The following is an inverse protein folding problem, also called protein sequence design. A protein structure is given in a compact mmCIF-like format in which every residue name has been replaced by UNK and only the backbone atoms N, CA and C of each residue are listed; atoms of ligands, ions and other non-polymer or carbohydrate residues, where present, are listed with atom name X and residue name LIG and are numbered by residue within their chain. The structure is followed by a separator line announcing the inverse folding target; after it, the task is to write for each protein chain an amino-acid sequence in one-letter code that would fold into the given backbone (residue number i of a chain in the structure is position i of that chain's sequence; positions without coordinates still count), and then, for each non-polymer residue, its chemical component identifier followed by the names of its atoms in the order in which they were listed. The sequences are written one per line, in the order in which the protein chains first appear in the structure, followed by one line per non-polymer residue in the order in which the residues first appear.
data_IF_235935732222
#
_entry.id   IF_235935732222
#
_cell.length_a   1.000
_cell.length_b   1.000
_cell.length_c   1.000
_cell.angle_alpha   90.00
_cell.angle_beta   90.00
_cell.angle_gamma   90.00
#
_symmetry.space_group_name_H-M   'P 1'
#
loop_
_entity.id
_entity.type
_entity.pdbx_description
1 polymer ?
#
# COMPACT_ATOMS: atom_id res chain seq x y z
N UNK A 1 -62.14 -9.12 31.95
CA UNK A 1 -60.13 -10.03 31.76
C UNK A 1 -59.98 -9.08 30.32
N UNK A 2 -59.13 -8.47 30.00
CA UNK A 2 -58.26 -7.99 28.97
C UNK A 2 -57.01 -8.99 28.42
N UNK A 3 -57.04 -9.31 27.16
CA UNK A 3 -55.62 -9.54 27.56
C UNK A 3 -54.80 -8.62 26.52
N UNK A 4 -53.29 -8.75 27.31
CA UNK A 4 -52.43 -7.83 27.00
C UNK A 4 -51.60 -8.53 25.36
N UNK A 5 -51.71 -7.49 24.41
CA UNK A 5 -50.91 -7.96 23.22
C UNK A 5 -49.52 -7.87 23.35
N UNK A 6 -48.73 -9.17 23.92
CA UNK A 6 -47.15 -8.69 23.06
C UNK A 6 -46.79 -8.47 22.22
N UNK A 7 -46.16 -7.26 21.77
CA UNK A 7 -45.63 -6.59 20.15
C UNK A 7 -43.90 -7.26 20.78
N UNK A 8 -44.19 -8.07 19.43
CA UNK A 8 -42.54 -8.48 19.84
C UNK A 8 -41.54 -7.92 18.27
N UNK A 9 -41.32 -6.61 19.05
CA UNK A 9 -40.33 -5.79 18.16
C UNK A 9 -38.84 -6.66 17.53
N UNK A 10 -39.52 -7.12 16.42
CA UNK A 10 -37.97 -8.17 15.48
C UNK A 10 -36.83 -6.80 15.08
N UNK A 11 -36.06 -6.31 15.44
CA UNK A 11 -34.91 -5.82 15.24
C UNK A 11 -34.17 -6.70 14.26
N UNK A 12 -34.62 -5.82 12.84
CA UNK A 12 -33.31 -6.35 11.62
C UNK A 12 -32.21 -5.66 11.41
N UNK A 13 -31.46 -6.33 12.61
CA UNK A 13 -29.85 -6.07 12.28
C UNK A 13 -29.33 -5.96 10.84
N UNK A 14 -29.39 -4.82 9.78
CA UNK A 14 -28.74 -4.34 8.60
C UNK A 14 -27.08 -5.20 8.95
N UNK A 15 -26.81 -6.06 9.02
CA UNK A 15 -25.52 -6.30 8.76
C UNK A 15 -24.80 -5.48 6.82
N UNK A 16 -24.40 -3.90 6.87
CA UNK A 16 -24.04 -3.82 5.92
C UNK A 16 -22.63 -4.31 5.64
N UNK A 17 -22.12 -5.59 5.00
CA UNK A 17 -21.49 -6.04 4.09
C UNK A 17 -21.01 -5.00 3.45
N UNK A 18 -19.51 -4.07 4.27
CA UNK A 18 -18.55 -3.70 3.30
C UNK A 18 -17.86 -4.95 2.35
N UNK A 19 -18.02 -4.50 0.99
CA UNK A 19 -17.43 -5.73 0.22
C UNK A 19 -15.71 -4.98 0.37
N UNK A 20 -15.08 -5.67 1.28
CA UNK A 20 -13.75 -4.65 1.03
C UNK A 20 -12.32 -5.74 0.23
N UNK A 21 -12.21 -4.84 -0.87
CA UNK A 21 -11.02 -5.15 -1.63
C UNK A 21 -10.35 -6.12 -1.14
N UNK A 22 -10.35 -5.53 -0.21
CA UNK A 22 -8.85 -6.87 0.74
C UNK A 22 -9.82 -7.40 1.60
N UNK A 23 -9.56 -9.08 1.14
CA UNK A 23 -9.73 -9.67 2.17
C UNK A 23 -9.78 -10.01 3.82
N UNK A 24 -10.63 -10.63 4.23
CA UNK A 24 -10.04 -10.52 5.88
C UNK A 24 -8.95 -10.70 6.20
N UNK A 25 -8.30 -11.65 6.05
CA UNK A 25 -6.83 -12.20 6.25
C UNK A 25 -6.21 -11.60 5.59
N UNK A 26 -5.82 -10.97 4.80
CA UNK A 26 -5.18 -9.92 4.17
C UNK A 26 -5.47 -8.47 4.61
N UNK A 27 -6.39 -8.21 5.35
CA UNK A 27 -6.54 -6.97 6.50
C UNK A 27 -5.34 -7.06 7.76
N UNK A 28 -5.57 -8.55 8.38
CA UNK A 28 -5.06 -9.07 9.49
C UNK A 28 -3.43 -8.64 9.05
N UNK A 29 -3.09 -9.13 8.35
CA UNK A 29 -1.84 -9.31 7.53
C UNK A 29 -1.06 -8.02 7.28
N UNK A 30 -2.06 -7.02 6.50
CA UNK A 30 -1.61 -6.11 6.47
C UNK A 30 -1.15 -4.72 7.85
N UNK A 31 -2.78 -5.07 8.64
CA UNK A 31 -2.31 -4.51 9.82
C UNK A 31 -0.98 -4.94 10.98
N UNK A 32 -0.80 -6.34 11.37
CA UNK A 32 0.11 -6.37 11.68
C UNK A 32 1.53 -6.32 11.36
N UNK A 33 1.80 -6.22 9.36
CA UNK A 33 3.27 -5.73 9.09
C UNK A 33 3.24 -4.28 9.48
N UNK A 34 2.58 -3.54 8.97
CA UNK A 34 2.24 -1.76 9.27
C UNK A 34 2.80 -1.79 10.59
N UNK A 35 2.53 -2.46 11.58
CA UNK A 35 2.94 -2.56 13.47
C UNK A 35 3.92 -3.30 13.32
N UNK A 36 4.46 -4.17 12.98
CA UNK A 36 6.21 -4.44 12.78
C UNK A 36 6.54 -2.79 12.03
N UNK A 37 6.19 -2.82 11.06
CA UNK A 37 7.27 -1.53 10.46
C UNK A 37 7.88 -0.26 11.44
N UNK A 38 6.41 0.28 11.83
CA UNK A 38 6.25 1.24 12.70
C UNK A 38 6.71 0.93 14.40
N UNK A 39 6.82 -0.54 14.59
CA UNK A 39 7.94 -0.51 15.81
C UNK A 39 9.67 -0.31 15.45
N UNK A 40 9.58 0.10 14.58
CA UNK A 40 11.54 -0.01 14.06
C UNK A 40 11.59 1.66 14.51
N UNK A 41 10.96 2.52 14.54
CA UNK A 41 11.04 3.49 14.58
C UNK A 41 11.35 4.37 13.40
N UNK A 42 11.44 3.86 12.02
CA UNK A 42 12.69 4.13 11.08
C UNK A 42 11.98 5.49 10.69
N UNK A 43 13.02 6.46 10.40
CA UNK A 43 12.66 7.81 10.10
C UNK A 43 13.41 8.64 8.77
N UNK A 44 14.47 7.61 8.33
CA UNK A 44 15.12 7.72 7.37
C UNK A 44 15.78 6.37 6.76
N UNK A 45 15.67 6.17 5.61
CA UNK A 45 16.16 4.73 5.10
C UNK A 45 16.65 5.42 3.67
N UNK A 46 16.65 3.88 2.42
CA UNK A 46 17.14 4.09 1.00
C UNK A 46 16.23 2.62 0.45
N UNK A 47 15.71 2.63 -0.33
CA UNK A 47 15.52 1.20 -0.99
C UNK A 47 14.73 1.48 -2.64
N UNK A 48 15.42 0.06 -3.35
CA UNK A 48 14.91 0.27 -4.98
C UNK A 48 13.21 -0.38 -4.66
N UNK A 49 13.18 0.52 -5.78
CA UNK A 49 11.97 0.54 -5.88
C UNK A 49 11.35 0.72 -7.57
N UNK A 50 10.10 0.25 -8.31
CA UNK A 50 9.99 0.36 -9.52
C UNK A 50 7.97 0.30 -9.53
N UNK A 51 7.41 0.63 -10.72
CA UNK A 51 6.28 0.86 -10.61
C UNK A 51 5.94 0.29 -12.30
N UNK A 52 5.07 -1.02 -12.26
CA UNK A 52 4.50 -1.42 -13.19
C UNK A 52 3.07 -0.43 -13.09
N UNK A 53 2.96 -0.25 -14.56
CA UNK A 53 1.59 0.21 -15.30
C UNK A 53 1.63 0.58 -16.47
N UNK A 54 0.43 1.15 -16.92
CA UNK A 54 0.37 1.77 -18.42
C UNK A 54 0.63 2.99 -18.50
N UNK A 55 1.88 3.16 -18.23
CA UNK A 55 2.67 4.63 -17.48
C UNK A 55 3.71 5.18 -18.40
N UNK A 56 4.09 6.07 -18.09
CA UNK A 56 5.84 6.99 -18.86
C UNK A 56 6.84 5.47 -19.03
N UNK A 57 7.60 5.43 -19.60
CA UNK A 57 8.84 4.53 -19.03
C UNK A 57 10.20 4.84 -18.40
N UNK A 58 9.91 5.63 -17.56
CA UNK A 58 10.60 6.07 -16.77
C UNK A 58 10.25 5.85 -15.02
N UNK A 59 9.04 5.10 -15.11
CA UNK A 59 8.90 4.24 -13.86
C UNK A 59 8.51 2.91 -13.67
N UNK A 60 9.29 2.46 -15.01
CA UNK A 60 9.39 0.70 -14.69
C UNK A 60 10.94 0.53 -14.41
N UNK A 61 11.90 1.33 -14.60
CA UNK A 61 13.09 0.88 -14.17
C UNK A 61 13.20 0.84 -12.59
N UNK A 62 13.99 0.36 -12.58
CA UNK A 62 14.08 -0.28 -10.52
C UNK A 62 15.12 1.35 -10.23
N UNK A 63 14.73 2.09 -9.45
CA UNK A 63 15.93 3.13 -8.85
C UNK A 63 15.83 3.26 -7.01
N UNK A 64 16.64 3.86 -7.02
CA UNK A 64 16.84 3.96 -5.49
C UNK A 64 16.28 5.07 -5.04
N UNK A 65 15.30 4.71 -4.10
CA UNK A 65 14.69 6.06 -3.58
C UNK A 65 14.99 6.51 -1.91
N UNK A 66 15.34 7.40 -2.29
CA UNK A 66 15.89 7.97 -0.38
C UNK A 66 14.35 8.61 0.23
N UNK A 67 14.05 8.03 1.60
CA UNK A 67 12.86 9.00 2.40
C UNK A 67 13.68 9.58 3.48
N UNK A 68 12.71 10.46 4.01
CA UNK A 68 13.35 10.98 4.85
C UNK A 68 11.57 11.31 5.85
N UNK A 69 11.18 11.02 7.33
CA UNK A 69 9.89 11.48 7.37
C UNK A 69 8.79 11.04 6.93
N UNK A 70 8.90 9.70 6.34
CA UNK A 70 7.98 8.91 4.94
C UNK A 70 7.49 9.84 4.18
N UNK A 71 8.44 10.57 3.43
CA UNK A 71 8.53 11.61 1.93
C UNK A 71 9.55 11.17 1.39
N UNK A 72 9.08 11.00 0.23
CA UNK A 72 10.32 11.09 -1.21
C UNK A 72 11.44 12.18 -0.95
N UNK A 73 12.34 12.39 -0.93
CA UNK A 73 13.43 13.23 -0.50
C UNK A 73 14.19 13.14 -2.33
N UNK A 74 14.72 12.10 -3.07
CA UNK A 74 14.97 12.03 -4.17
C UNK A 74 15.29 10.38 -4.60
N UNK A 75 15.27 10.53 -5.85
CA UNK A 75 15.77 9.19 -6.39
C UNK A 75 16.63 9.15 -7.79
N UNK A 76 17.22 7.90 -7.98
CA UNK A 76 18.20 7.81 -8.55
C UNK A 76 18.45 6.30 -9.42
N UNK A 77 18.76 6.28 -10.68
CA UNK A 77 18.66 5.03 -11.10
C UNK A 77 20.20 4.02 -10.40
N UNK A 78 19.32 3.08 -10.77
CA UNK A 78 20.75 1.50 -10.12
C UNK A 78 22.11 2.17 -10.30
N UNK A 79 22.40 3.04 -11.15
CA UNK A 79 23.83 3.56 -12.26
C UNK A 79 24.16 5.18 -11.43
N UNK A 80 23.07 5.79 -10.41
CA UNK A 80 23.67 6.62 -9.44
C UNK A 80 23.00 7.73 -10.37
N UNK A 81 22.74 7.80 -11.47
CA UNK A 81 22.00 8.85 -12.29
C UNK A 81 21.22 9.64 -11.36
N UNK A 82 20.90 11.05 -11.42
CA UNK A 82 19.50 11.45 -10.23
C UNK A 82 18.67 11.38 -11.07
N UNK A 83 17.37 10.98 -10.50
CA UNK A 83 16.01 11.38 -11.56
C UNK A 83 15.40 12.90 -11.14
N UNK A 84 14.63 13.01 -12.17
CA UNK A 84 13.66 14.68 -11.75
C UNK A 84 12.09 14.07 -12.43
N UNK A 85 11.44 15.08 -11.86
CA UNK A 85 10.30 15.42 -12.16
C UNK A 85 9.10 14.38 -12.01
N UNK A 86 8.41 13.42 -13.03
CA UNK A 86 7.47 12.83 -13.27
C UNK A 86 8.31 11.03 -12.33
N UNK A 87 9.24 11.59 -13.06
CA UNK A 87 10.42 9.74 -12.67
C UNK A 87 10.60 9.81 -11.14
N UNK A 88 10.77 10.72 -10.40
CA UNK A 88 10.58 11.09 -8.42
C UNK A 88 8.85 10.89 -8.34
N UNK A 89 8.45 12.12 -8.75
CA UNK A 89 7.05 11.97 -8.40
C UNK A 89 6.42 11.14 -8.23
N UNK A 90 6.59 10.30 -8.90
CA UNK A 90 6.14 8.79 -9.29
C UNK A 90 5.99 8.06 -8.04
N UNK A 91 7.79 7.73 -7.49
CA UNK A 91 8.14 6.75 -6.21
C UNK A 91 7.38 7.03 -5.01
N UNK A 92 7.32 6.12 -4.32
CA UNK A 92 6.24 6.10 -3.06
C UNK A 92 7.39 5.83 -1.88
N UNK A 93 7.26 6.22 -0.74
CA UNK A 93 7.89 5.72 0.24
C UNK A 93 7.02 4.55 0.92
N UNK A 94 7.98 3.79 2.20
CA UNK A 94 6.65 2.50 2.91
C UNK A 94 5.62 3.01 3.25
N UNK A 95 5.41 4.01 4.12
CA UNK A 95 4.14 4.66 4.42
C UNK A 95 3.07 4.64 3.33
N UNK A 96 3.50 5.16 1.70
CA UNK A 96 2.82 5.53 0.89
C UNK A 96 2.44 4.38 0.79
N UNK A 97 2.99 3.25 0.21
CA UNK A 97 2.56 2.47 -0.07
C UNK A 97 1.54 0.99 1.05
N UNK A 98 1.69 1.43 2.09
CA UNK A 98 0.78 1.04 3.42
C UNK A 98 -0.51 2.20 2.86
N UNK A 99 -0.40 3.23 3.07
CA UNK A 99 -1.16 4.10 2.96
C UNK A 99 -2.74 3.80 1.52
N UNK A 100 -1.61 3.09 0.29
CA UNK A 100 -2.25 2.57 -0.95
C UNK A 100 -2.67 1.66 -0.29
N UNK A 101 -2.05 0.26 -0.17
CA UNK A 101 -2.54 -0.94 0.50
C UNK A 101 -4.04 -0.47 1.38
N UNK A 102 -4.20 -0.01 2.28
CA UNK A 102 -5.42 0.13 2.81
C UNK A 102 -6.49 1.59 2.49
N UNK A 103 -5.91 2.07 1.78
CA UNK A 103 -7.06 3.32 1.65
C UNK A 103 -7.31 2.52 0.25
N UNK A 104 -6.48 2.78 -0.71
CA UNK A 104 -7.01 2.85 -2.07
C UNK A 104 -7.84 2.47 -2.62
N UNK A 105 -9.25 2.69 -3.07
CA UNK A 105 -10.54 1.62 -2.87
C UNK A 105 -11.49 2.98 -3.96
N UNK A 106 -11.03 3.22 -5.60
CA UNK A 106 -11.49 3.75 -6.67
C UNK A 106 -12.38 2.59 -7.43
N UNK A 107 -13.58 2.77 -7.81
CA UNK A 107 -14.50 2.37 -8.36
C UNK A 107 -14.23 0.65 -9.28
N UNK A 108 -13.04 1.38 -10.00
CA UNK A 108 -12.81 0.52 -10.81
C UNK A 108 -11.35 -0.61 -10.38
N UNK A 109 -11.00 -0.29 -8.89
CA UNK A 109 -10.00 -1.29 -8.55
C UNK A 109 -11.46 -2.65 -8.16
N UNK A 110 -11.22 -4.10 -8.42
CA UNK A 110 -11.54 -5.36 -8.38
C UNK A 110 -10.72 -5.53 -6.77
N UNK A 111 -9.51 -5.93 -7.16
CA UNK A 111 -8.65 -6.40 -5.95
C UNK A 111 -7.34 -5.88 -5.30
N UNK A 112 -7.02 -5.39 -4.15
CA UNK A 112 -5.31 -5.38 -4.02
C UNK A 112 -4.62 -6.55 -3.02
N UNK A 113 -3.59 -6.81 -3.46
CA UNK A 113 -2.68 -7.96 -3.39
C UNK A 113 -1.53 -7.44 -2.49
N UNK A 114 -1.16 -7.55 -1.56
CA UNK A 114 -0.01 -6.63 -0.81
C UNK A 114 1.04 -8.02 -0.16
N UNK A 115 2.61 -7.83 -0.33
CA UNK A 115 3.17 -9.08 -0.22
C UNK A 115 4.44 -7.95 0.81
N UNK A 116 4.97 -8.64 2.19
CA UNK A 116 5.67 -8.05 2.86
C UNK A 116 7.17 -8.90 3.44
N UNK A 117 7.94 -7.71 3.09
CA UNK A 117 9.05 -8.16 3.76
C UNK A 117 8.69 -8.71 5.65
N UNK A 118 9.87 -9.98 5.72
CA UNK A 118 9.25 -10.65 6.81
C UNK A 118 10.26 -10.86 7.98
N UNK A 119 11.30 -9.38 7.63
CA UNK A 119 11.90 -9.33 9.00
C UNK A 119 11.56 -7.91 9.35
N UNK A 120 11.53 -6.89 8.42
CA UNK A 120 11.28 -5.35 8.85
C UNK A 120 9.94 -5.38 8.62
N UNK A 121 8.80 -5.68 7.66
CA UNK A 121 7.27 -5.76 7.75
C UNK A 121 6.84 -4.98 6.77
N UNK A 122 8.31 -4.20 5.59
CA UNK A 122 7.53 -3.53 4.50
C UNK A 122 6.71 -3.79 3.59
N UNK A 123 6.06 -3.27 2.64
CA UNK A 123 5.63 -3.57 1.72
C UNK A 123 6.14 -4.21 0.56
N UNK A 124 6.51 -4.94 0.70
CA UNK A 124 7.67 -5.79 -1.30
C UNK A 124 6.91 -5.35 -2.38
N UNK A 125 5.77 -5.84 -2.59
CA UNK A 125 5.03 -5.95 -3.76
C UNK A 125 3.55 -5.45 -3.20
N UNK A 126 2.77 -4.37 -3.82
CA UNK A 126 1.74 -3.79 -3.95
C UNK A 126 0.96 -4.07 -5.01
N UNK A 127 0.21 -4.93 -5.46
CA UNK A 127 -0.44 -5.05 -6.70
C UNK A 127 -2.06 -4.78 -7.04
N UNK A 128 -2.37 -3.90 -7.41
CA UNK A 128 -3.86 -3.19 -8.02
C UNK A 128 -4.31 -4.04 -9.18
N UNK A 129 -5.49 -4.48 -9.27
CA UNK A 129 -5.99 -5.00 -10.12
C UNK A 129 -7.47 -4.31 -10.27
N UNK A 130 -7.13 -4.35 -11.91
CA UNK A 130 -9.21 -3.74 -12.22
C UNK A 130 -9.83 -4.42 -12.95
N UNK A 131 -11.18 -3.99 -12.69
CA UNK A 131 -12.43 -4.97 -12.90
C UNK A 131 -11.89 -5.44 -14.45
N UNK A 132 -12.61 -6.34 -14.76
CA UNK A 132 -12.09 -7.17 -16.36
C UNK A 132 -12.85 -6.24 -17.55
N UNK A 133 -13.59 -5.13 -17.27
CA UNK A 133 -13.90 -4.29 -18.38
C UNK A 133 -13.32 -3.07 -18.36
N UNK A 134 -12.11 -2.79 -17.35
CA UNK A 134 -11.18 -1.56 -17.26
C UNK A 134 -9.90 -1.88 -17.77
N UNK A 135 -9.60 -1.69 -19.19
CA UNK A 135 -7.97 -1.74 -19.34
C UNK A 135 -7.21 -0.68 -19.22
N UNK A 136 -5.89 -1.13 -18.95
CA UNK A 136 -4.86 -0.25 -18.23
C UNK A 136 -4.71 0.43 -17.24
N UNK A 137 -5.97 -0.05 -16.19
CA UNK A 137 -6.25 0.82 -15.11
C UNK A 137 -5.23 0.32 -13.45
N UNK A 138 -4.47 -0.95 -13.71
CA UNK A 138 -3.96 -1.86 -12.78
C UNK A 138 -2.66 -0.89 -12.18
N UNK A 139 -1.65 -1.57 -11.56
CA UNK A 139 -0.65 -0.63 -10.95
C UNK A 139 -0.03 -1.68 -10.65
N UNK A 140 1.30 -2.35 -10.60
CA UNK A 140 1.80 -3.19 -9.10
C UNK A 140 3.19 -2.05 -9.01
N UNK A 141 3.16 -1.92 -7.70
CA UNK A 141 4.82 -1.32 -6.59
C UNK A 141 5.85 -2.79 -6.61
N UNK A 142 6.78 -2.55 -7.10
CA UNK A 142 7.60 -3.45 -6.04
C UNK A 142 8.63 -2.40 -5.79
N UNK A 143 9.45 -3.48 -4.41
CA UNK A 143 10.07 -3.05 -3.11
C UNK A 143 11.03 -4.04 -2.89
N UNK A 144 12.52 -3.64 -2.60
CA UNK A 144 13.50 -4.85 -2.12
C UNK A 144 14.45 -3.79 -1.88
N UNK A 145 15.92 -4.49 -1.12
CA UNK A 145 16.69 -3.82 -0.85
C UNK A 145 17.11 -2.64 0.02
N UNK A 146 16.15 -2.71 0.98
CA UNK A 146 15.67 -1.53 2.28
C UNK A 146 16.54 -1.64 2.89
N UNK A 147 17.52 -0.21 3.35
CA UNK A 147 18.41 -0.15 4.11
C UNK A 147 18.38 1.28 5.21
N UNK A 148 18.30 1.15 6.30
CA UNK A 148 18.05 1.71 7.23
C UNK A 148 18.76 2.49 7.80
N UNK A 149 18.65 4.04 7.63
CA UNK A 149 20.17 5.14 7.86
C UNK A 149 20.22 5.25 9.05
N UNK A 150 20.86 4.53 10.47
CA UNK A 150 20.91 5.03 11.74
C UNK A 150 22.02 6.25 11.59
N UNK A 151 21.22 7.33 12.59
CA UNK A 151 21.81 8.60 12.86
C UNK A 151 22.66 8.13 13.71
N UNK A 152 24.45 8.02 13.47
CA UNK A 152 25.34 8.43 14.65
C UNK A 152 24.74 9.49 15.19
N UNK A 153 24.77 9.52 16.16
CA UNK A 153 25.39 10.49 16.70
C UNK A 153 26.25 11.54 17.71
#
# INVERSE_FOLDING_TARGET
MKPAIVRLLVACLFVTACSSVLGPGERERLQKAEEQWNSLGVTEYSFEMRTSCFCGPEVYEWAVVDVKNGAVVSARSLSGAPLTGYAVESRKSVEQLFEIARKYRPDWVSKIDVEFDADLGYPTTVSITSKPNIADAGATYEARNLQIRVRTK
#
